data_IF_628797915515
#
_entry.id   IF_628797915515
#
_cell.length_a   1.000
_cell.length_b   1.000
_cell.length_c   1.000
_cell.angle_alpha   90.00
_cell.angle_beta   90.00
_cell.angle_gamma   90.00
#
_symmetry.space_group_name_H-M   'P 1'
#
loop_
_entity.id
_entity.type
_entity.pdbx_description
1 polymer ?
#
# COMPACT_ATOMS: atom_id res chain seq x y z
N UNK A 1 -0.08 2.56 -11.67
CA UNK A 1 -0.95 2.03 -10.27
C UNK A 1 -0.85 0.42 -10.11
N UNK A 2 -0.84 -0.53 -11.44
CA UNK A 2 -0.90 -1.77 -10.98
C UNK A 2 1.07 -2.24 -10.95
N UNK A 3 1.68 -1.89 -11.06
CA UNK A 3 2.94 -1.90 -11.32
C UNK A 3 3.33 -1.85 -9.70
N UNK A 4 2.58 -0.52 -9.14
CA UNK A 4 3.16 -0.30 -7.61
C UNK A 4 2.76 -1.33 -7.23
N UNK A 5 1.48 -1.74 -6.87
CA UNK A 5 1.01 -2.96 -6.36
C UNK A 5 2.09 -4.45 -6.35
N UNK A 6 2.22 -4.33 -7.36
CA UNK A 6 2.79 -5.78 -7.64
C UNK A 6 3.95 -5.64 -6.89
N UNK A 7 4.90 -4.65 -6.83
CA UNK A 7 5.94 -4.49 -6.09
C UNK A 7 5.96 -4.42 -4.71
N UNK A 8 4.39 -3.90 -3.37
CA UNK A 8 4.56 -3.56 -2.29
C UNK A 8 3.94 -4.91 -2.09
N UNK A 9 3.29 -5.70 -3.00
CA UNK A 9 2.58 -7.09 -2.05
C UNK A 9 4.01 -8.43 -2.14
N UNK A 10 4.87 -8.05 -2.46
CA UNK A 10 6.09 -8.98 -2.91
C UNK A 10 6.26 -9.48 -1.34
N UNK A 11 6.57 -10.89 -1.14
CA UNK A 11 6.91 -10.90 0.36
C UNK A 11 8.45 -10.67 0.17
N UNK A 12 8.79 -10.61 -0.70
CA UNK A 12 10.63 -9.99 -0.37
C UNK A 12 10.61 -9.31 -1.50
N UNK A 13 11.31 -7.66 -1.00
CA UNK A 13 10.97 -6.61 -2.10
C UNK A 13 12.77 -5.96 -1.94
N UNK A 14 13.36 -5.71 -3.39
CA UNK A 14 14.50 -5.21 -3.04
C UNK A 14 14.74 -3.87 -3.36
N UNK A 15 15.55 -2.84 -2.25
CA UNK A 15 15.49 -1.71 -2.06
C UNK A 15 15.54 -1.02 -3.50
N UNK A 16 15.86 -1.25 -4.42
CA UNK A 16 15.62 -0.96 -5.86
C UNK A 16 13.93 -0.68 -6.63
N UNK A 17 13.68 -1.64 -6.32
CA UNK A 17 11.98 -1.99 -7.31
C UNK A 17 11.55 -1.49 -5.57
N UNK A 18 11.78 -1.01 -4.55
CA UNK A 18 11.05 -0.05 -3.53
C UNK A 18 10.75 1.38 -3.89
N UNK A 19 11.85 1.67 -4.51
CA UNK A 19 12.24 3.28 -4.93
C UNK A 19 11.34 3.71 -6.44
N UNK A 20 11.31 2.38 -7.28
CA UNK A 20 10.90 2.78 -8.07
C UNK A 20 9.15 2.80 -7.98
N UNK A 21 8.54 1.91 -7.14
CA UNK A 21 7.70 1.83 -6.44
C UNK A 21 6.99 3.23 -5.63
N UNK A 22 8.04 3.91 -4.87
CA UNK A 22 7.97 5.28 -4.25
C UNK A 22 7.87 6.30 -5.93
N UNK A 23 8.77 6.48 -6.62
CA UNK A 23 9.03 7.16 -7.55
C UNK A 23 7.29 7.12 -8.69
N UNK A 24 7.02 6.23 -8.77
CA UNK A 24 5.70 5.97 -9.90
C UNK A 24 4.30 6.36 -8.55
N UNK A 25 4.34 6.34 -7.25
CA UNK A 25 3.39 6.80 -6.24
C UNK A 25 3.41 8.35 -6.64
N UNK A 26 4.34 9.01 -6.03
CA UNK A 26 4.55 10.42 -6.24
C UNK A 26 4.00 10.34 -7.54
N UNK A 27 4.38 10.13 -8.87
CA UNK A 27 3.84 10.72 -10.16
C UNK A 27 2.80 10.80 -10.34
N UNK A 28 1.86 9.49 -9.76
CA UNK A 28 0.11 9.10 -9.68
C UNK A 28 -0.51 9.88 -8.71
N UNK A 29 0.20 10.59 -7.93
CA UNK A 29 -0.43 11.33 -7.29
C UNK A 29 -0.53 12.43 -7.41
N UNK A 30 0.56 13.27 -8.05
CA UNK A 30 0.49 14.38 -8.85
C UNK A 30 -0.18 14.14 -10.38
N UNK A 31 -0.37 13.45 -10.82
CA UNK A 31 -1.34 13.25 -12.06
C UNK A 31 -2.67 13.37 -11.59
N UNK A 32 -3.22 12.86 -9.88
CA UNK A 32 -4.85 13.19 -9.36
C UNK A 32 -4.81 14.36 -9.55
N UNK A 33 -3.75 15.13 -8.61
CA UNK A 33 -3.98 16.57 -7.93
C UNK A 33 -3.59 17.47 -9.34
N UNK A 34 -3.58 17.30 -10.52
CA UNK A 34 -3.46 17.84 -11.50
C UNK A 34 -4.92 17.75 -12.45
N UNK A 35 -5.06 16.32 -12.66
CA UNK A 35 -6.45 16.03 -13.14
C UNK A 35 -7.65 16.58 -12.42
N UNK A 36 -7.72 16.38 -11.07
CA UNK A 36 -8.90 16.29 -10.37
C UNK A 36 -8.78 17.17 -9.33
N UNK A 37 -7.85 17.82 -9.28
CA UNK A 37 -7.53 19.11 -8.10
C UNK A 37 -7.20 18.48 -6.35
N UNK A 38 -6.81 19.68 -5.75
CA UNK A 38 -6.14 19.37 -4.31
C UNK A 38 -7.42 18.82 -3.73
N UNK A 39 -8.53 18.63 -3.75
CA UNK A 39 -9.43 18.23 -3.33
C UNK A 39 -9.36 16.55 -2.91
N UNK A 40 -9.11 16.16 -4.19
CA UNK A 40 -9.47 14.61 -4.06
C UNK A 40 -8.00 14.48 -3.20
N UNK A 41 -6.82 14.92 -2.95
CA UNK A 41 -5.98 14.10 -2.48
C UNK A 41 -6.44 13.92 -0.83
N UNK A 42 -6.71 12.71 -0.85
CA UNK A 42 -7.23 12.51 0.51
C UNK A 42 -6.05 11.89 1.51
N UNK A 43 -5.96 11.87 2.76
CA UNK A 43 -4.78 11.89 3.82
C UNK A 43 -4.44 10.34 3.20
N UNK A 44 -5.24 9.09 2.46
CA UNK A 44 -4.96 7.89 2.91
C UNK A 44 -3.94 8.13 1.33
N UNK A 45 -4.17 8.70 0.08
CA UNK A 45 -3.38 9.07 -0.76
C UNK A 45 -2.01 9.28 -0.46
N UNK A 46 -1.90 10.30 0.65
CA UNK A 46 -0.70 10.96 1.02
C UNK A 46 -0.13 10.20 2.01
N UNK A 47 -0.30 9.13 2.65
CA UNK A 47 -0.26 8.04 3.85
C UNK A 47 0.42 6.69 2.55
N UNK A 48 0.11 6.73 1.05
CA UNK A 48 0.51 5.82 0.15
C UNK A 48 2.24 6.05 0.07
N UNK A 49 2.74 7.17 0.32
CA UNK A 49 3.96 7.66 0.25
C UNK A 49 4.50 7.60 1.21
N UNK A 50 4.43 7.26 2.73
CA UNK A 50 5.05 6.76 3.35
C UNK A 50 5.23 5.34 3.76
N UNK A 51 4.34 4.48 2.95
CA UNK A 51 4.05 3.07 2.84
C UNK A 51 5.67 2.60 2.53
N UNK A 52 6.46 3.39 1.96
CA UNK A 52 8.33 3.30 1.59
C UNK A 52 8.65 3.32 2.61
N UNK A 53 8.13 4.26 3.34
CA UNK A 53 9.61 4.35 4.82
C UNK A 53 9.12 3.19 5.87
N UNK A 54 7.57 3.09 6.12
CA UNK A 54 7.19 2.00 6.39
C UNK A 54 7.84 0.47 6.24
N UNK A 55 7.96 0.20 5.33
CA UNK A 55 8.08 -1.16 4.21
C UNK A 55 9.44 -0.76 4.35
N UNK A 56 10.57 -0.03 4.34
CA UNK A 56 12.29 -0.21 4.49
C UNK A 56 12.47 -0.61 6.42
N UNK A 57 11.31 0.11 7.12
CA UNK A 57 11.88 -0.20 8.42
C UNK A 57 11.01 -1.30 9.17
N UNK A 58 10.48 -1.90 8.77
CA UNK A 58 9.58 -3.26 9.55
C UNK A 58 9.70 -4.20 8.22
N UNK A 59 10.06 -3.98 7.18
CA UNK A 59 9.46 -5.04 6.31
C UNK A 59 8.63 -5.37 5.37
N UNK A 60 8.35 -5.99 4.16
CA UNK A 60 7.35 -5.88 3.33
C UNK A 60 5.97 -5.74 3.96
N UNK A 61 4.94 -4.89 2.98
CA UNK A 61 3.65 -4.87 3.45
C UNK A 61 2.65 -6.21 3.05
N UNK A 62 3.29 -7.08 2.80
CA UNK A 62 2.89 -8.37 2.27
C UNK A 62 2.95 -9.19 4.27
N UNK A 63 3.67 -8.93 4.97
CA UNK A 63 3.96 -9.00 6.56
C UNK A 63 2.93 -8.85 7.59
N UNK A 64 2.31 -7.23 7.49
CA UNK A 64 1.28 -6.65 7.58
C UNK A 64 0.35 -6.52 7.07
N UNK A 65 -0.25 -7.28 6.47
CA UNK A 65 -1.49 -7.43 5.65
C UNK A 65 -2.34 -8.13 6.69
N UNK A 66 -3.51 -7.06 6.71
CA UNK A 66 -4.44 -7.67 7.45
C UNK A 66 -5.26 -8.92 6.99
N UNK A 67 -4.93 -9.69 5.83
CA UNK A 67 -5.65 -10.41 5.09
C UNK A 67 -6.17 -11.77 6.41
N UNK A 68 -4.74 -12.26 7.16
CA UNK A 68 -4.87 -13.35 7.98
C UNK A 68 -6.23 -12.65 8.67
N UNK A 69 -6.22 -11.68 9.37
CA UNK A 69 -6.81 -11.03 10.74
C UNK A 69 -8.36 -11.08 10.29
N UNK A 70 -8.60 -10.26 8.48
CA UNK A 70 -9.90 -10.80 7.90
C UNK A 70 -10.42 -11.76 7.91
N UNK A 71 -9.77 -13.11 7.67
CA UNK A 71 -9.74 -14.24 7.18
C UNK A 71 -9.71 -14.76 8.76
N UNK A 72 -9.58 -14.49 9.44
CA UNK A 72 -9.67 -15.21 11.12
C UNK A 72 -11.25 -14.46 11.65
N UNK A 73 -11.38 -13.35 11.66
CA UNK A 73 -12.98 -13.17 11.61
C UNK A 73 -14.23 -13.60 10.70
N UNK A 74 -13.91 -13.87 8.97
CA UNK A 74 -14.88 -14.40 8.83
C UNK A 74 -14.27 -16.03 9.16
N UNK A 75 -13.92 -16.52 9.64
CA UNK A 75 -14.17 -18.23 10.25
C UNK A 75 -14.95 -17.63 11.64
N UNK A 76 -14.51 -16.57 12.40
CA UNK A 76 -15.19 -16.48 14.29
C UNK A 76 -16.69 -16.18 13.88
N UNK A 77 -16.95 -15.39 12.76
CA UNK A 77 -18.25 -14.84 12.58
C UNK A 77 -18.87 -15.61 12.12
N UNK A 78 -18.05 -16.67 11.78
CA UNK A 78 -19.19 -17.98 10.99
C UNK A 78 -19.37 -19.12 11.44
N UNK A 79 -18.53 -18.94 13.29
CA UNK A 79 -18.82 -19.57 14.04
C UNK A 79 -20.14 -19.45 14.49
N UNK A 80 -21.35 -20.18 14.45
CA UNK A 80 -22.56 -19.53 15.65
C UNK A 80 -22.19 -19.66 16.71
N UNK A 81 -21.44 -19.00 17.31
CA UNK A 81 -22.08 -18.80 18.67
C UNK A 81 -22.71 -18.17 19.55
#
# INVERSE_FOLDING_TARGET
FVRVCTILIRRIVEINNMKEAHELLVKIIKLIKECYGEEKITPNLHLLLHLYECSYDYRSLYSFQYFSFKRMNGLLGNSNL
#
